data_IF_035537277281
#
_entry.id   IF_035537277281
#
_cell.length_a   1.000
_cell.length_b   1.000
_cell.length_c   1.000
_cell.angle_alpha   90.00
_cell.angle_beta   90.00
_cell.angle_gamma   90.00
#
_symmetry.space_group_name_H-M   'P 1'
#
loop_
_entity.id
_entity.type
_entity.pdbx_description
1 polymer ?
#
# COMPACT_ATOMS: atom_id res chain seq x y z
N UNK A 1 15.61 25.27 7.66
CA UNK A 1 14.72 25.22 6.28
C UNK A 1 15.53 24.16 5.20
N UNK A 2 15.55 22.75 4.85
CA UNK A 2 16.47 22.40 4.27
C UNK A 2 16.92 22.69 2.78
N UNK A 3 17.90 22.01 2.94
CA UNK A 3 18.84 22.66 1.37
C UNK A 3 17.94 22.01 0.05
N UNK A 4 17.90 22.92 -1.30
CA UNK A 4 17.22 22.57 -2.24
C UNK A 4 18.35 20.95 -2.87
N UNK A 5 19.63 21.14 -2.37
CA UNK A 5 20.22 19.80 -3.23
C UNK A 5 19.90 18.58 -3.10
N UNK A 6 18.83 18.24 -2.49
CA UNK A 6 18.07 16.90 -2.46
C UNK A 6 17.56 16.05 -3.22
N UNK A 7 17.10 17.07 -5.02
CA UNK A 7 16.56 16.36 -5.43
C UNK A 7 17.47 16.02 -7.02
N UNK A 8 18.42 16.77 -6.63
CA UNK A 8 19.80 16.65 -8.17
C UNK A 8 20.29 14.81 -8.41
N UNK A 9 20.04 14.20 -7.72
CA UNK A 9 20.78 12.81 -7.70
C UNK A 9 19.64 11.54 -8.44
N UNK A 10 18.57 11.79 -9.26
CA UNK A 10 17.62 10.48 -9.34
C UNK A 10 17.90 9.98 -10.38
N UNK A 11 18.62 10.72 -11.86
CA UNK A 11 18.17 10.73 -13.09
C UNK A 11 19.87 10.01 -13.63
N UNK A 12 20.00 8.51 -13.70
CA UNK A 12 21.09 8.20 -14.14
C UNK A 12 20.98 8.45 -15.76
N UNK A 13 21.72 9.22 -16.00
CA UNK A 13 21.73 9.48 -17.59
C UNK A 13 21.93 8.52 -18.52
N UNK A 14 21.04 7.50 -19.18
CA UNK A 14 21.67 6.74 -20.24
C UNK A 14 21.71 7.21 -21.42
N UNK A 15 23.38 7.63 -21.92
CA UNK A 15 23.85 8.71 -23.10
C UNK A 15 22.85 7.98 -24.31
N UNK A 16 22.17 6.63 -24.60
CA UNK A 16 22.06 6.08 -26.08
C UNK A 16 20.35 6.38 -26.31
N UNK A 17 19.75 7.88 -26.16
CA UNK A 17 17.86 7.95 -26.59
C UNK A 17 18.31 8.30 -28.03
N UNK A 18 17.99 8.28 -29.07
CA UNK A 18 17.72 8.56 -30.15
C UNK A 18 17.57 9.95 -30.29
N UNK A 19 18.69 10.32 -31.22
CA UNK A 19 18.40 12.38 -31.64
C UNK A 19 16.55 13.02 -31.22
N UNK A 20 15.44 11.78 -31.40
CA UNK A 20 14.06 12.43 -31.46
C UNK A 20 13.30 11.98 -30.65
N UNK A 21 14.01 12.11 -29.36
CA UNK A 21 13.55 11.61 -28.13
C UNK A 21 13.04 12.72 -27.39
N UNK A 22 12.23 13.05 -27.59
CA UNK A 22 11.25 14.55 -26.74
C UNK A 22 10.44 13.43 -25.70
N UNK A 23 11.26 14.04 -24.93
CA UNK A 23 10.23 13.88 -23.34
C UNK A 23 9.09 14.50 -23.74
N UNK A 24 7.90 13.80 -23.53
CA UNK A 24 6.78 14.00 -23.82
C UNK A 24 6.35 14.71 -22.81
N UNK A 25 6.42 16.34 -23.04
CA UNK A 25 5.45 17.36 -22.07
C UNK A 25 3.86 17.38 -22.03
N UNK A 26 3.82 16.81 -20.57
CA UNK A 26 2.21 16.57 -20.20
C UNK A 26 1.57 18.00 -19.93
N UNK A 27 2.27 19.12 -19.53
CA UNK A 27 1.75 19.95 -19.11
C UNK A 27 2.35 21.00 -19.63
N UNK A 28 1.76 22.08 -19.93
CA UNK A 28 2.25 23.53 -20.30
C UNK A 28 3.46 24.24 -19.77
N UNK A 29 2.92 23.98 -18.38
CA UNK A 29 3.69 24.35 -17.14
C UNK A 29 4.35 23.58 -15.97
N UNK A 30 5.64 23.94 -15.65
CA UNK A 30 6.45 23.35 -14.53
C UNK A 30 5.07 23.84 -12.93
N UNK A 31 4.49 25.03 -12.86
CA UNK A 31 3.23 25.15 -12.35
C UNK A 31 1.94 24.29 -12.51
N UNK A 32 1.87 23.91 -13.67
CA UNK A 32 0.53 23.05 -13.57
C UNK A 32 0.78 21.37 -13.07
N UNK A 33 1.76 21.46 -13.66
CA UNK A 33 2.80 20.27 -13.21
C UNK A 33 2.90 19.97 -11.45
N UNK A 34 3.30 21.08 -11.10
CA UNK A 34 3.43 20.89 -9.13
C UNK A 34 2.25 20.91 -8.92
N UNK A 35 1.05 21.55 -9.41
CA UNK A 35 -0.72 21.14 -8.92
C UNK A 35 -1.22 19.78 -8.78
N UNK A 36 -0.47 19.28 -9.89
CA UNK A 36 -1.31 17.89 -10.00
C UNK A 36 -0.36 16.76 -9.08
N UNK A 37 0.92 16.94 -9.01
CA UNK A 37 1.65 16.44 -7.87
C UNK A 37 1.02 16.58 -6.43
N UNK A 38 0.90 17.57 -6.06
CA UNK A 38 0.84 18.20 -4.84
C UNK A 38 -0.95 17.13 -4.66
N UNK A 39 -1.79 17.50 -5.71
CA UNK A 39 -3.36 16.67 -5.53
C UNK A 39 -3.20 15.01 -5.56
N UNK A 40 -1.98 14.25 -6.41
CA UNK A 40 -1.64 13.04 -5.98
C UNK A 40 -1.70 12.47 -4.96
N UNK A 41 -0.57 13.86 -4.40
CA UNK A 41 0.37 13.32 -3.20
C UNK A 41 -0.46 13.72 -2.10
N UNK A 42 -1.76 14.15 -2.12
CA UNK A 42 -2.78 14.43 -0.96
C UNK A 42 -3.74 13.19 -1.04
N UNK A 43 -4.08 12.93 -2.57
CA UNK A 43 -5.21 11.88 -2.42
C UNK A 43 -4.29 10.56 -1.88
N UNK A 44 -3.17 9.87 -2.24
CA UNK A 44 -2.11 9.10 -1.82
C UNK A 44 -2.16 8.91 -0.34
N UNK A 45 -1.65 10.05 0.43
CA UNK A 45 -1.75 10.11 2.04
C UNK A 45 -3.12 9.51 2.50
N UNK A 46 -4.32 10.38 1.67
CA UNK A 46 -5.87 9.78 2.24
C UNK A 46 -5.72 8.25 2.38
N UNK A 47 -5.64 7.96 0.69
CA UNK A 47 -5.50 6.54 0.35
C UNK A 47 -4.67 5.08 1.22
N UNK A 48 -3.87 6.06 1.66
CA UNK A 48 -2.83 4.93 2.31
C UNK A 48 -3.42 5.04 3.68
N UNK A 49 -3.95 6.10 4.91
CA UNK A 49 -4.61 5.88 5.90
C UNK A 49 -5.85 5.39 5.68
N UNK A 50 -6.57 5.60 4.65
CA UNK A 50 -8.11 4.71 4.73
C UNK A 50 -7.82 2.95 4.42
N UNK A 51 -6.97 3.03 3.53
CA UNK A 51 -6.28 1.14 3.58
C UNK A 51 -5.55 0.62 4.68
N UNK A 52 -5.30 1.64 5.47
CA UNK A 52 -4.85 0.93 6.81
C UNK A 52 -5.99 0.35 7.68
N UNK A 53 -6.76 1.58 7.62
CA UNK A 53 -8.47 1.33 8.62
C UNK A 53 -8.67 0.28 8.10
N UNK A 54 -8.95 0.24 6.57
CA UNK A 54 -9.80 -1.00 5.74
C UNK A 54 -8.80 -2.24 5.91
N UNK A 55 -8.29 -2.41 5.97
CA UNK A 55 -6.96 -3.60 6.57
C UNK A 55 -6.97 -4.53 7.90
N UNK A 56 -7.72 -3.21 8.78
CA UNK A 56 -7.38 -3.50 10.13
C UNK A 56 -8.62 -4.05 10.62
N UNK A 57 -9.75 -3.32 9.79
CA UNK A 57 -10.92 -3.65 10.17
C UNK A 57 -11.24 -5.53 9.64
N UNK A 58 -11.29 -5.33 8.38
CA UNK A 58 -10.61 -6.76 7.75
C UNK A 58 -10.34 -7.64 8.24
N UNK A 59 -9.11 -7.54 8.76
CA UNK A 59 -7.92 -8.49 9.77
C UNK A 59 -9.30 -8.80 11.15
N UNK A 60 -10.18 -7.78 11.81
CA UNK A 60 -11.32 -8.34 12.72
C UNK A 60 -11.87 -8.92 11.91
N UNK A 61 -12.54 -9.15 11.04
CA UNK A 61 -13.78 -9.65 10.79
C UNK A 61 -13.00 -11.04 10.19
N UNK A 62 -11.92 -11.13 9.56
CA UNK A 62 -11.33 -12.75 9.21
C UNK A 62 -11.38 -13.19 10.42
N UNK A 63 -10.64 -12.53 11.63
CA UNK A 63 -10.35 -13.67 13.00
C UNK A 63 -11.56 -13.48 13.34
N UNK A 64 -12.91 -13.10 13.70
CA UNK A 64 -13.80 -13.58 14.13
C UNK A 64 -14.66 -14.27 12.92
N UNK A 65 -14.98 -14.27 11.95
CA UNK A 65 -15.41 -15.45 11.17
C UNK A 65 -14.30 -16.57 10.79
N UNK A 66 -13.05 -16.52 11.45
CA UNK A 66 -12.08 -18.19 12.18
C UNK A 66 -12.98 -18.40 13.11
N UNK A 67 -13.22 -17.55 13.88
CA UNK A 67 -13.47 -18.23 15.23
C UNK A 67 -15.25 -18.59 15.36
N UNK A 68 -15.72 -18.39 14.77
CA UNK A 68 -17.56 -18.45 14.50
C UNK A 68 -17.35 -19.93 14.21
N UNK A 69 -16.07 -19.89 12.63
CA UNK A 69 -16.50 -21.77 12.06
C UNK A 69 -15.53 -22.56 12.59
N UNK A 70 -14.77 -21.82 13.60
CA UNK A 70 -14.18 -23.42 14.40
C UNK A 70 -14.91 -24.52 15.37
N UNK A 71 -16.28 -23.52 15.58
CA UNK A 71 -17.28 -24.45 16.55
C UNK A 71 -17.57 -25.59 16.21
N UNK A 72 -17.45 -26.26 16.63
CA UNK A 72 -17.66 -28.25 16.46
C UNK A 72 -18.73 -28.21 16.10
N UNK A 73 -20.36 -27.27 15.57
CA UNK A 73 -21.25 -27.89 15.08
C UNK A 73 -21.24 -28.11 13.83
N UNK A 74 -20.82 -26.57 12.83
CA UNK A 74 -20.26 -26.09 11.82
C UNK A 74 -19.11 -26.75 10.94
N UNK A 75 -18.40 -27.69 11.25
CA UNK A 75 -17.32 -28.31 11.01
C UNK A 75 -17.74 -29.76 9.83
N UNK A 76 -19.08 -29.83 9.49
CA UNK A 76 -19.25 -30.93 8.81
C UNK A 76 -20.10 -30.83 7.79
N UNK A 77 -19.87 -29.41 6.96
CA UNK A 77 -20.51 -29.36 5.78
C UNK A 77 -18.80 -28.65 5.26
N UNK A 78 -18.78 -29.16 3.66
CA UNK A 78 -17.39 -28.40 2.74
C UNK A 78 -17.64 -27.08 2.48
N UNK A 79 -18.55 -26.59 2.85
CA UNK A 79 -18.78 -24.94 2.59
C UNK A 79 -17.78 -24.30 3.74
N UNK A 80 -17.98 -25.04 5.13
CA UNK A 80 -17.74 -24.21 6.25
C UNK A 80 -16.15 -24.47 5.98
N UNK A 81 -15.49 -25.51 5.61
CA UNK A 81 -14.19 -25.26 5.25
C UNK A 81 -13.59 -25.22 4.45
N UNK A 82 -13.97 -24.38 3.23
CA UNK A 82 -13.49 -23.45 2.59
C UNK A 82 -13.34 -22.45 2.68
N UNK A 83 -14.60 -22.15 3.46
CA UNK A 83 -14.63 -20.40 4.03
C UNK A 83 -13.55 -19.92 5.06
N UNK A 84 -13.21 -20.97 5.73
CA UNK A 84 -12.03 -21.33 6.87
C UNK A 84 -11.15 -21.01 5.88
N UNK A 85 -10.82 -21.94 5.03
CA UNK A 85 -9.45 -21.84 3.77
C UNK A 85 -9.56 -20.30 3.68
N UNK A 86 -10.46 -19.81 3.04
CA UNK A 86 -10.57 -18.26 2.20
C UNK A 86 -9.97 -17.15 3.36
N UNK A 87 -10.66 -17.24 4.92
CA UNK A 87 -10.30 -16.20 6.24
C UNK A 87 -8.64 -16.93 6.51
N UNK A 88 -8.52 -17.86 6.65
CA UNK A 88 -7.09 -18.02 6.72
C UNK A 88 -6.09 -17.07 5.53
N UNK A 89 -6.35 -17.39 4.17
CA UNK A 89 -5.74 -16.66 3.23
C UNK A 89 -6.25 -15.70 3.47
N UNK A 90 -6.66 -14.79 3.55
CA UNK A 90 -7.05 -13.12 4.09
C UNK A 90 -5.95 -12.78 5.13
N UNK A 91 -6.28 -13.66 6.41
CA UNK A 91 -5.61 -12.94 7.27
C UNK A 91 -4.05 -13.17 7.07
N UNK A 92 -3.53 -13.85 6.41
CA UNK A 92 -1.91 -13.84 6.32
C UNK A 92 -1.45 -12.77 4.89
N UNK A 93 -2.18 -13.05 3.58
CA UNK A 93 -2.21 -11.17 3.27
C UNK A 93 -2.00 -10.24 4.30
N UNK A 94 -3.51 -10.21 4.59
CA UNK A 94 -3.15 -8.50 5.57
C UNK A 94 -2.52 -8.62 6.88
N UNK A 95 -2.21 -9.67 7.20
CA UNK A 95 -1.38 -9.81 8.14
C UNK A 95 0.13 -9.59 8.00
N UNK A 96 0.42 -10.02 6.69
CA UNK A 96 2.36 -9.45 6.25
C UNK A 96 1.95 -8.15 6.24
N UNK A 97 1.41 -7.18 5.41
CA UNK A 97 1.08 -6.13 4.76
C UNK A 97 1.08 -5.04 6.30
N UNK A 98 0.14 -5.72 7.08
CA UNK A 98 0.08 -4.61 8.13
C UNK A 98 1.21 -4.59 9.20
N UNK A 99 2.15 -6.23 9.25
CA UNK A 99 3.22 -6.53 9.93
C UNK A 99 4.41 -5.67 9.36
N UNK A 100 4.06 -5.47 8.48
CA UNK A 100 5.41 -4.81 7.45
C UNK A 100 5.60 -3.42 7.32
N UNK A 101 4.36 -3.36 7.65
CA UNK A 101 4.32 -1.53 8.16
C UNK A 101 4.42 -1.10 9.71
N UNK A 102 3.94 -2.06 10.55
CA UNK A 102 4.47 -1.61 12.22
C UNK A 102 5.64 -2.03 12.03
N UNK A 103 6.34 -3.14 11.55
CA UNK A 103 7.88 -3.32 11.43
C UNK A 103 8.53 -2.23 11.30
N UNK A 104 8.34 -1.51 9.95
CA UNK A 104 9.37 -0.47 9.37
C UNK A 104 8.98 0.70 10.43
N UNK A 105 7.80 0.60 10.84
CA UNK A 105 7.60 2.07 12.07
C UNK A 105 8.50 2.08 13.19
N UNK A 106 8.52 0.60 13.55
CA UNK A 106 9.32 0.65 14.76
C UNK A 106 10.21 0.32 14.62
N UNK A 107 10.96 0.06 13.81
CA UNK A 107 11.95 0.08 13.08
C UNK A 107 12.97 2.28 13.48
N UNK A 108 11.98 2.45 12.78
CA UNK A 108 12.47 4.06 11.92
C UNK A 108 12.05 4.48 13.31
N UNK A 109 11.43 4.44 13.97
CA UNK A 109 11.41 5.38 15.84
C UNK A 109 12.57 4.50 16.82
N UNK A 110 13.25 3.59 16.01
CA UNK A 110 14.33 3.26 17.08
C UNK A 110 15.39 4.22 16.84
N UNK A 111 15.54 5.16 15.79
CA UNK A 111 16.51 6.38 15.79
C UNK A 111 16.25 7.33 15.20
#
# INVERSE_FOLDING_TARGET
MPDPEYFEYAYDYSPNFAENFTFPHYFETIEEENKWLILISNVAFYLEKANVLLSAIGLIFNLLHFVVMIQKGMRTSSINILTIGISVCDITVIGYTVGSYIYEKFYWDKW
#
